data_IF_689989357611
#
_entry.id   IF_689989357611
#
_cell.length_a   1.000
_cell.length_b   1.000
_cell.length_c   1.000
_cell.angle_alpha   90.00
_cell.angle_beta   90.00
_cell.angle_gamma   90.00
#
_symmetry.space_group_name_H-M   'P 1'
#
loop_
_entity.id
_entity.type
_entity.pdbx_description
1 polymer ?
#
# COMPACT_ATOMS: atom_id res chain seq x y z
N UNK A 1 0.91 8.11 -17.05
CA UNK A 1 0.72 8.27 -15.70
C UNK A 1 2.24 7.06 -15.25
N UNK A 2 2.76 7.22 -14.18
CA UNK A 2 3.66 7.02 -13.93
C UNK A 2 3.20 6.06 -12.64
N UNK A 3 2.87 5.05 -12.38
CA UNK A 3 2.26 4.00 -11.69
C UNK A 3 3.07 3.08 -11.25
N UNK A 4 2.62 2.91 -9.44
CA UNK A 4 3.51 1.58 -9.33
C UNK A 4 2.34 1.00 -8.63
N UNK A 5 2.78 -0.15 -8.22
CA UNK A 5 1.75 -1.57 -7.27
C UNK A 5 2.54 -1.83 -6.55
N UNK A 6 2.08 -1.89 -5.26
CA UNK A 6 2.89 -1.79 -3.82
C UNK A 6 2.25 -2.88 -3.51
N UNK A 7 2.40 -4.39 -3.31
CA UNK A 7 1.79 -5.69 -2.18
C UNK A 7 2.85 -5.68 -1.83
N UNK A 8 1.75 -6.88 -0.37
CA UNK A 8 2.51 -7.35 0.52
C UNK A 8 1.00 -8.47 0.88
N UNK A 9 1.99 -9.66 1.43
CA UNK A 9 1.27 -10.83 1.29
C UNK A 9 2.55 -12.13 1.93
N UNK A 10 1.72 -12.95 2.91
CA UNK A 10 2.27 -14.09 3.87
C UNK A 10 3.38 -15.16 2.42
N UNK A 11 2.79 -14.94 1.50
CA UNK A 11 2.93 -15.90 0.24
C UNK A 11 3.54 -14.91 -0.41
N UNK A 12 4.77 -15.13 -0.84
CA UNK A 12 5.62 -13.93 -1.77
C UNK A 12 5.09 -14.11 -3.39
N UNK A 13 4.90 -15.73 -3.58
CA UNK A 13 3.95 -15.86 -5.28
C UNK A 13 2.56 -16.02 -5.09
N UNK A 14 2.30 -15.52 -4.15
CA UNK A 14 0.48 -16.40 -4.12
C UNK A 14 -0.63 -15.48 -4.33
N UNK A 15 -1.86 -15.61 -4.56
CA UNK A 15 -3.16 -14.85 -5.00
C UNK A 15 -2.60 -13.25 -5.34
N UNK A 16 -2.15 -12.57 -3.87
CA UNK A 16 -1.87 -11.06 -4.07
C UNK A 16 -0.98 -11.22 -5.13
N UNK A 17 0.50 -11.92 -5.10
CA UNK A 17 1.29 -11.48 -6.06
C UNK A 17 1.27 -11.50 -7.33
N UNK A 18 0.21 -13.11 -7.91
CA UNK A 18 -0.53 -13.26 -9.14
C UNK A 18 -1.65 -11.94 -9.79
N UNK A 19 -2.16 -11.53 -9.32
CA UNK A 19 -2.82 -10.34 -9.30
C UNK A 19 -2.50 -9.02 -9.22
N UNK A 20 -1.70 -8.60 -9.04
CA UNK A 20 -0.82 -7.28 -8.37
C UNK A 20 0.16 -7.67 -9.77
N UNK A 21 1.10 -8.53 -10.32
CA UNK A 21 1.56 -8.66 -11.57
C UNK A 21 1.02 -8.22 -12.37
N UNK A 22 -0.74 -9.38 -12.69
CA UNK A 22 -1.02 -9.02 -13.78
C UNK A 22 -1.68 -7.55 -14.42
N UNK A 23 -2.30 -6.77 -13.07
CA UNK A 23 -2.70 -5.62 -12.72
C UNK A 23 -1.40 -4.40 -13.36
N UNK A 24 -0.14 -4.75 -12.66
CA UNK A 24 1.56 -3.89 -13.29
C UNK A 24 1.61 -4.16 -14.11
N UNK A 25 1.10 -5.25 -15.57
CA UNK A 25 1.56 -5.68 -16.56
C UNK A 25 0.58 -4.78 -17.37
N UNK A 26 -0.77 -4.34 -17.14
CA UNK A 26 -2.30 -4.07 -17.57
C UNK A 26 -1.53 -2.36 -17.55
N UNK A 27 -1.13 -2.30 -16.38
CA UNK A 27 -1.89 -0.40 -15.96
C UNK A 27 0.26 -0.18 -16.58
N UNK A 28 1.19 -1.14 -17.02
CA UNK A 28 2.80 -0.70 -17.38
C UNK A 28 3.60 -0.42 -16.38
N UNK A 29 3.08 -0.20 -14.65
CA UNK A 29 3.63 -0.05 -13.68
C UNK A 29 4.63 -0.96 -13.18
N UNK A 30 5.37 -0.11 -12.26
CA UNK A 30 6.37 -0.85 -11.31
C UNK A 30 5.37 -1.77 -10.47
N UNK A 31 6.21 -2.98 -10.20
CA UNK A 31 5.93 -3.74 -8.84
C UNK A 31 6.69 -4.13 -7.95
N UNK A 32 6.55 -3.68 -6.33
CA UNK A 32 7.08 -4.06 -5.55
C UNK A 32 6.70 -4.47 -4.33
N UNK A 33 7.23 -5.80 -3.79
CA UNK A 33 7.17 -6.61 -2.46
C UNK A 33 7.59 -6.12 -1.33
N UNK A 34 6.64 -5.38 -0.70
CA UNK A 34 6.95 -4.44 0.45
C UNK A 34 7.44 -5.24 1.40
N UNK A 35 7.12 -6.25 1.56
CA UNK A 35 8.20 -7.40 2.79
C UNK A 35 9.51 -7.79 2.47
N UNK A 36 9.96 -7.23 1.49
CA UNK A 36 11.41 -7.36 1.41
C UNK A 36 12.21 -6.30 1.56
N UNK A 37 11.58 -4.95 2.47
CA UNK A 37 11.95 -4.29 2.98
C UNK A 37 12.13 -4.05 4.40
N UNK A 38 13.28 -3.91 5.63
CA UNK A 38 13.16 -3.97 6.42
C UNK A 38 12.61 -2.34 7.13
N UNK A 39 11.25 -2.76 7.50
CA UNK A 39 10.21 -1.65 7.88
C UNK A 39 10.13 -1.88 9.64
N UNK A 40 10.51 -1.15 10.32
CA UNK A 40 10.27 -0.88 11.71
C UNK A 40 8.57 -0.65 11.61
N UNK A 41 7.94 -0.49 12.99
CA UNK A 41 6.74 -0.16 13.71
C UNK A 41 6.91 1.23 13.59
N UNK A 42 5.74 2.23 13.31
CA UNK A 42 5.91 3.28 14.06
C UNK A 42 6.01 3.88 15.99
N UNK A 43 6.82 4.20 16.21
CA UNK A 43 7.06 4.78 17.23
C UNK A 43 7.70 6.43 17.06
N UNK A 44 6.65 6.81 18.45
CA UNK A 44 7.03 8.52 18.37
C UNK A 44 8.56 9.16 18.73
N UNK A 45 9.59 7.92 19.14
CA UNK A 45 10.95 8.38 19.03
C UNK A 45 11.27 8.26 17.71
N UNK A 46 10.55 8.30 16.55
CA UNK A 46 11.36 7.97 15.36
C UNK A 46 13.08 7.11 15.21
N UNK A 47 13.01 6.03 16.26
CA UNK A 47 14.35 5.53 16.35
C UNK A 47 14.81 4.93 15.27
N UNK A 48 14.08 4.58 14.05
CA UNK A 48 14.40 4.00 12.99
C UNK A 48 15.53 4.28 11.92
N UNK A 49 17.07 4.31 12.46
CA UNK A 49 18.54 4.45 12.22
C UNK A 49 18.53 3.73 11.11
N UNK A 50 18.12 2.55 10.85
CA UNK A 50 18.79 1.40 10.31
C UNK A 50 17.55 0.66 9.78
N UNK A 51 16.41 1.04 9.10
CA UNK A 51 15.36 0.51 8.12
C UNK A 51 14.94 1.25 6.99
N UNK A 52 14.25 0.87 6.07
CA UNK A 52 14.24 1.18 4.58
C UNK A 52 13.21 1.96 4.20
N UNK A 53 12.49 2.89 5.52
CA UNK A 53 11.25 3.10 5.43
C UNK A 53 10.94 4.20 4.66
N UNK A 54 12.21 5.30 5.13
CA UNK A 54 12.40 6.65 4.52
C UNK A 54 12.59 6.56 3.13
N UNK A 55 13.58 5.57 2.79
CA UNK A 55 14.17 5.71 1.52
C UNK A 55 12.82 5.05 0.03
N UNK A 56 11.79 3.99 0.88
CA UNK A 56 11.05 3.26 0.17
C UNK A 56 10.21 4.33 0.15
N UNK A 57 9.33 5.27 0.73
CA UNK A 57 8.69 6.03 0.71
C UNK A 57 9.05 6.93 -0.05
N UNK A 58 9.90 7.92 -0.26
CA UNK A 58 10.53 8.81 -1.01
C UNK A 58 10.57 8.35 -2.42
N UNK A 59 11.05 7.17 -2.42
CA UNK A 59 10.89 6.40 -4.57
C UNK A 59 9.50 6.37 -4.69
N UNK A 60 8.54 5.69 -3.55
CA UNK A 60 7.16 5.87 -4.01
C UNK A 60 6.85 7.48 -3.98
N UNK A 61 6.80 8.10 -3.68
CA UNK A 61 6.39 9.63 -3.55
C UNK A 61 6.55 9.92 -5.55
N UNK A 62 8.09 9.77 -5.96
CA UNK A 62 8.26 10.08 -7.24
C UNK A 62 7.08 9.05 -8.58
N UNK A 63 6.04 8.49 -7.29
CA UNK A 63 5.05 8.51 -8.73
C UNK A 63 3.79 8.95 -8.39
N UNK A 64 2.94 8.88 -9.69
CA UNK A 64 1.83 9.70 -9.69
C UNK A 64 0.57 8.77 -9.16
N UNK A 65 0.18 7.79 -9.45
CA UNK A 65 -0.48 6.61 -9.17
C UNK A 65 0.36 5.88 -8.27
N UNK A 66 -0.44 5.35 -6.97
CA UNK A 66 0.19 4.19 -5.84
C UNK A 66 -1.26 3.22 -6.24
N UNK A 67 -1.27 2.41 -6.43
CA UNK A 67 -1.96 0.91 -6.19
C UNK A 67 -1.40 0.10 -4.57
N UNK A 68 -2.31 0.16 -3.94
CA UNK A 68 -2.31 -0.58 -2.46
C UNK A 68 -2.35 -1.86 -2.70
N UNK A 69 -2.04 -2.90 -2.89
CA UNK A 69 -2.31 -4.31 -3.54
C UNK A 69 -2.15 -5.39 -1.78
N UNK A 70 -3.06 -5.55 -1.41
CA UNK A 70 -3.36 -6.70 -0.24
C UNK A 70 -4.22 -7.88 -0.16
N UNK A 71 -4.10 -9.27 0.39
CA UNK A 71 -4.79 -10.07 0.72
C UNK A 71 -5.66 -9.34 1.96
N UNK A 72 -7.26 -9.92 2.38
CA UNK A 72 -7.94 -9.39 3.29
C UNK A 72 -7.66 -10.81 4.80
N UNK A 73 -7.05 -9.75 5.07
CA UNK A 73 -6.58 -10.55 6.52
C UNK A 73 -7.16 -10.07 7.83
N UNK A 74 -8.34 -10.84 8.15
CA UNK A 74 -9.37 -10.46 9.49
C UNK A 74 -9.43 -9.10 9.09
N UNK A 75 -10.38 -9.10 7.92
CA UNK A 75 -10.79 -7.04 7.64
C UNK A 75 -9.90 -6.66 7.23
N UNK A 76 -8.64 -6.59 7.41
CA UNK A 76 -7.51 -5.68 7.52
C UNK A 76 -6.09 -6.21 6.19
N UNK A 77 -5.63 -5.28 5.58
CA UNK A 77 -4.25 -5.36 4.89
C UNK A 77 -3.46 -5.86 5.98
N UNK A 78 -2.01 -6.50 5.07
CA UNK A 78 -0.91 -7.78 6.02
C UNK A 78 -0.81 -6.74 7.29
N UNK A 79 0.04 -7.10 8.31
CA UNK A 79 0.94 -6.25 9.21
C UNK A 79 2.14 -5.47 8.25
N UNK A 80 2.78 -6.06 7.55
CA UNK A 80 3.77 -5.47 6.96
C UNK A 80 3.28 -4.07 5.85
N UNK A 81 2.12 -4.27 5.18
CA UNK A 81 1.48 -3.11 4.36
C UNK A 81 0.82 -2.14 5.81
N UNK A 82 0.12 -2.67 7.05
CA UNK A 82 -0.02 -1.45 8.09
C UNK A 82 1.13 -0.81 8.40
N UNK A 83 2.22 -1.86 8.81
CA UNK A 83 3.52 -0.92 9.07
C UNK A 83 3.88 0.25 8.34
N UNK A 84 3.94 -0.07 7.17
CA UNK A 84 4.52 1.03 5.99
C UNK A 84 3.42 2.04 6.02
N UNK A 85 1.71 1.79 6.10
CA UNK A 85 1.10 3.28 6.06
C UNK A 85 1.42 4.06 7.64
N UNK A 86 1.15 3.19 8.78
CA UNK A 86 1.70 3.60 10.13
C UNK A 86 2.97 4.34 10.06
N UNK A 87 4.17 4.21 9.09
CA UNK A 87 5.26 5.13 9.19
C UNK A 87 5.00 6.34 8.51
N UNK A 88 4.14 6.50 7.72
CA UNK A 88 3.32 7.52 6.70
C UNK A 88 3.86 8.56 7.84
N UNK A 89 3.26 8.60 9.06
CA UNK A 89 3.41 9.21 10.31
C UNK A 89 4.48 9.91 10.46
N UNK A 90 6.07 9.53 10.18
CA UNK A 90 7.02 10.10 10.49
C UNK A 90 6.86 11.39 9.61
N UNK A 91 6.76 11.28 8.33
CA UNK A 91 6.67 12.61 7.21
C UNK A 91 5.23 13.16 7.34
N UNK A 92 4.37 12.92 9.05
CA UNK A 92 3.59 13.68 9.25
C UNK A 92 3.98 14.91 10.43
N UNK A 93 4.98 13.52 11.25
CA UNK A 93 5.22 14.33 12.47
C UNK A 93 6.76 15.29 12.32
N UNK A 94 7.74 14.88 11.59
CA UNK A 94 9.10 15.54 11.48
C UNK A 94 8.80 16.38 10.21
N UNK A 95 9.17 18.08 10.96
CA UNK A 95 8.93 19.30 10.05
C UNK A 95 9.61 18.85 8.49
N UNK A 96 10.84 18.41 8.63
CA UNK A 96 11.83 18.62 7.60
C UNK A 96 11.01 17.46 6.71
N UNK A 97 10.44 16.60 6.85
CA UNK A 97 9.75 16.00 5.86
C UNK A 97 8.09 16.15 5.22
N UNK A 98 7.54 17.31 5.98
CA UNK A 98 6.70 17.54 5.79
C UNK A 98 6.00 18.04 4.33
N UNK A 99 6.97 18.41 3.83
CA UNK A 99 7.26 19.50 2.16
C UNK A 99 6.72 18.20 1.83
N UNK A 100 7.33 17.09 1.75
CA UNK A 100 7.81 15.43 0.74
C UNK A 100 6.16 15.29 0.84
N UNK A 101 5.43 14.88 1.98
CA UNK A 101 4.19 14.16 2.17
C UNK A 101 3.28 15.19 1.64
N UNK A 102 3.08 16.44 1.48
CA UNK A 102 2.05 17.58 1.06
C UNK A 102 1.85 17.18 -0.26
N UNK A 103 2.92 16.54 -1.37
CA UNK A 103 3.01 15.86 -2.68
C UNK A 103 1.55 14.97 -3.17
N UNK A 104 1.78 13.98 -1.62
CA UNK A 104 0.15 12.90 -2.12
C UNK A 104 -1.12 13.63 -2.45
N UNK A 105 -1.56 15.30 -1.96
CA UNK A 105 -2.24 16.13 -2.73
C UNK A 105 -2.28 15.80 -4.34
N UNK A 106 -1.26 15.53 -4.84
CA UNK A 106 -1.34 16.11 -6.35
C UNK A 106 -1.49 14.10 -6.68
N UNK A 107 -1.88 13.44 -6.08
CA UNK A 107 -1.68 12.03 -6.61
C UNK A 107 -2.96 10.92 -6.53
N UNK A 108 -3.17 10.02 -7.02
CA UNK A 108 -3.97 8.89 -7.09
C UNK A 108 -3.80 7.80 -6.74
N UNK A 109 -4.75 6.79 -6.28
CA UNK A 109 -4.27 5.63 -5.48
C UNK A 109 -5.69 4.63 -5.99
N UNK A 110 -5.48 3.55 -5.93
CA UNK A 110 -6.46 2.07 -6.30
C UNK A 110 -5.99 1.32 -5.58
N UNK A 111 -7.09 0.72 -5.54
CA UNK A 111 -6.96 -0.79 -4.07
C UNK A 111 -7.32 -2.08 -5.05
N UNK A 112 -6.19 -2.80 -4.58
CA UNK A 112 -6.41 -4.05 -5.37
C UNK A 112 -6.70 -5.34 -3.95
N UNK A 113 -7.68 -5.85 -3.92
CA UNK A 113 -7.76 -6.54 -3.13
C UNK A 113 -7.75 -8.14 -3.06
N UNK A 114 -7.25 -9.33 -2.91
CA UNK A 114 -7.22 -10.26 -2.60
C UNK A 114 -8.21 -11.59 -2.00
N UNK A 115 -9.46 -12.31 -1.30
CA UNK A 115 -9.81 -12.64 -0.91
C UNK A 115 -10.22 -14.60 -0.78
N UNK A 116 -11.15 -15.09 -0.53
CA UNK A 116 -11.86 -16.61 -0.82
C UNK A 116 -12.97 -16.02 -0.74
N UNK A 117 -13.89 -14.88 -0.29
CA UNK A 117 -14.66 -14.17 -0.45
C UNK A 117 -15.14 -13.49 -1.78
N UNK A 118 -16.07 -13.26 -2.58
CA UNK A 118 -16.76 -12.88 -3.72
C UNK A 118 -16.09 -10.91 -3.62
N UNK A 119 -16.11 -10.29 -2.60
CA UNK A 119 -16.28 -9.05 -2.69
C UNK A 119 -15.28 -8.81 -0.76
N UNK A 120 -14.65 -7.71 -1.53
CA UNK A 120 -13.76 -7.08 -0.88
C UNK A 120 -14.88 -6.45 0.82
N UNK A 121 -14.36 -6.56 1.86
CA UNK A 121 -15.55 -6.10 2.76
C UNK A 121 -15.08 -4.83 3.41
N UNK A 122 -16.09 -4.35 3.27
CA UNK A 122 -15.81 -3.13 3.11
C UNK A 122 -14.88 -1.89 4.54
N UNK A 123 -15.03 -2.49 5.85
CA UNK A 123 -13.69 -1.98 6.65
C UNK A 123 -12.53 -2.54 5.80
N UNK A 124 -12.21 -3.32 5.03
CA UNK A 124 -11.11 -3.51 4.14
C UNK A 124 -10.88 -1.90 3.52
N UNK A 125 -11.69 -1.84 2.68
CA UNK A 125 -12.04 -1.01 1.36
C UNK A 125 -11.98 0.56 2.24
N UNK A 126 -12.86 0.61 3.38
CA UNK A 126 -13.29 1.81 3.97
C UNK A 126 -12.11 2.67 4.84
N UNK A 127 -10.84 1.55 5.53
CA UNK A 127 -9.74 1.88 5.64
C UNK A 127 -8.42 2.60 5.21
N UNK A 128 -8.50 2.26 3.49
CA UNK A 128 -7.49 2.84 2.64
C UNK A 128 -8.23 4.07 2.08
N UNK A 129 -9.58 3.62 1.80
CA UNK A 129 -9.54 4.93 1.45
C UNK A 129 -9.77 6.35 2.34
N UNK A 130 -10.32 5.69 3.70
CA UNK A 130 -10.69 7.05 4.87
C UNK A 130 -8.70 7.58 5.01
N UNK A 131 -7.91 6.92 4.96
CA UNK A 131 -6.66 6.59 5.14
C UNK A 131 -5.99 8.05 4.25
N UNK A 132 -5.94 7.29 2.59
CA UNK A 132 -5.61 7.99 1.74
C UNK A 132 -6.55 9.26 0.93
N UNK A 133 -7.45 9.47 1.45
CA UNK A 133 -8.53 10.86 0.84
C UNK A 133 -8.07 12.06 2.02
N UNK A 134 -7.99 10.94 3.32
CA UNK A 134 -7.47 11.69 4.36
C UNK A 134 -6.12 12.70 4.10
N UNK A 135 -5.01 11.80 3.35
CA UNK A 135 -3.62 12.08 3.05
C UNK A 135 -3.85 13.36 1.59
N UNK A 136 -4.87 13.66 0.94
CA UNK A 136 -5.57 14.93 0.07
C UNK A 136 -4.70 13.55 -1.21
N UNK A 137 -5.31 12.29 -1.16
CA UNK A 137 -5.02 12.07 -2.41
C UNK A 137 -6.32 11.02 -3.03
N UNK A 138 -6.30 11.32 -4.16
CA UNK A 138 -8.11 10.72 -4.99
C UNK A 138 -8.21 9.35 -5.25
N UNK A 139 -9.44 8.63 -4.96
CA UNK A 139 -9.35 7.23 -5.29
C UNK A 139 -9.40 7.14 -6.88
N UNK A 140 -8.86 6.10 -7.41
CA UNK A 140 -8.88 6.17 -9.17
C UNK A 140 -10.35 4.88 -9.22
N UNK A 141 -9.35 3.88 -8.50
CA UNK A 141 -10.11 2.28 -8.41
C UNK A 141 -10.05 1.48 -7.55
N UNK A 142 -11.21 0.61 -7.24
CA UNK A 142 -11.13 -0.11 -6.43
C UNK A 142 -11.24 -1.55 -7.05
N UNK A 143 -10.53 -2.69 -6.95
CA UNK A 143 -10.44 -3.85 -7.83
C UNK A 143 -10.27 -4.97 -6.80
N UNK A 144 -11.27 -6.28 -6.95
CA UNK A 144 -11.07 -7.73 -5.91
C UNK A 144 -11.22 -8.49 -6.74
N UNK A 145 -10.03 -9.43 -6.54
CA UNK A 145 -10.14 -10.95 -7.29
C UNK A 145 -10.34 -12.10 -6.17
N UNK A 146 -11.45 -12.48 -6.37
CA UNK A 146 -11.95 -13.97 -5.88
C UNK A 146 -11.14 -14.97 -5.81
N UNK A 147 -10.48 -15.57 -4.80
CA UNK A 147 -10.09 -16.85 -5.07
C UNK A 147 -10.58 -17.91 -4.04
N UNK A 148 -11.72 -18.92 -4.73
CA UNK A 148 -12.44 -19.69 -3.54
C UNK A 148 -11.51 -20.86 -3.41
N UNK A 149 -11.65 -21.38 -1.97
CA UNK A 149 -10.68 -22.15 -1.76
C UNK A 149 -11.19 -23.75 -2.51
N UNK A 150 -10.25 -24.17 -3.09
CA UNK A 150 -10.36 -25.69 -3.86
C UNK A 150 -11.15 -26.38 -3.27
N UNK A 151 -12.21 -27.07 -3.62
CA UNK A 151 -13.05 -28.17 -2.87
C UNK A 151 -12.21 -29.58 -2.58
#
# INVERSE_FOLDING_TARGET
MKTVVIYSSSNPNGNTYQSAKALAEEKRAELIYLDRYKIGEYCYKHSHSDDDFVNLFRWVLGFEHIIFASPVYWYAVTPRMKAFIDRITDFMDIEALKPELRTLREKQFSILSTSCQEKAPAPFTEMLVGTFEYLGMKLQEQRHVHYPYAD
#
